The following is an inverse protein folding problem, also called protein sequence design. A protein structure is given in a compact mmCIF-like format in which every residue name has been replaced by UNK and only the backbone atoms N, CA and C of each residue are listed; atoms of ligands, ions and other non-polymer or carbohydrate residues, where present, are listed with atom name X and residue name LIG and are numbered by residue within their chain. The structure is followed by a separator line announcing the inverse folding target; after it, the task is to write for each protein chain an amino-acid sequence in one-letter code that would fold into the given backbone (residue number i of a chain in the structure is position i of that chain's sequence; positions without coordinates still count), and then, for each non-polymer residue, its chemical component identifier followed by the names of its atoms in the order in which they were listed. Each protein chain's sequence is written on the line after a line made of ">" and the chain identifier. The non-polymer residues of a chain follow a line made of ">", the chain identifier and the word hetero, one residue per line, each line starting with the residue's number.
data_IF_572705898547
#
_entry.id   IF_572705898547
#
_cell.length_a   1.000
_cell.length_b   1.000
_cell.length_c   1.000
_cell.angle_alpha   90.00
_cell.angle_beta   90.00
_cell.angle_gamma   90.00
#
_symmetry.space_group_name_H-M   'P 1'
#
loop_
_entity.id
_entity.type
_entity.pdbx_description
1 polymer ?
#
# COMPACT_ATOMS: atom_id res chain seq x y z
N UNK A 1 -6.67 -83.31 9.61
CA UNK A 1 -7.92 -82.48 10.81
C UNK A 1 -6.69 -82.38 11.72
N UNK A 2 -6.51 -80.61 11.07
CA UNK A 2 -5.36 -79.59 11.81
C UNK A 2 -5.94 -78.37 12.18
N UNK A 3 -6.55 -78.18 13.42
CA UNK A 3 -6.98 -76.93 13.95
C UNK A 3 -6.63 -75.84 13.12
N UNK A 4 -7.42 -74.97 12.67
CA UNK A 4 -6.81 -73.06 12.44
C UNK A 4 -7.71 -72.66 13.26
N UNK A 5 -6.90 -72.41 14.39
CA UNK A 5 -7.95 -70.98 15.55
C UNK A 5 -6.43 -70.61 16.34
N UNK A 6 -6.00 -69.22 16.03
CA UNK A 6 -5.49 -67.93 16.37
C UNK A 6 -4.57 -67.64 14.92
N UNK A 7 -4.70 -66.34 14.49
CA UNK A 7 -4.56 -65.00 15.62
C UNK A 7 -5.52 -64.18 15.16
N UNK A 8 -6.23 -63.21 15.99
CA UNK A 8 -6.88 -62.07 16.12
C UNK A 8 -5.60 -61.23 16.76
N UNK A 9 -4.82 -60.27 16.18
CA UNK A 9 -4.44 -58.80 16.70
C UNK A 9 -5.32 -57.97 16.93
N UNK A 10 -5.58 -57.75 18.22
CA UNK A 10 -6.53 -56.31 18.43
C UNK A 10 -5.80 -55.08 18.57
N UNK A 11 -5.46 -54.55 17.06
CA UNK A 11 -4.95 -53.26 16.99
C UNK A 11 -5.72 -52.14 17.91
N UNK A 12 -5.11 -52.14 19.09
CA UNK A 12 -5.45 -50.71 20.21
C UNK A 12 -5.51 -49.32 19.46
N UNK A 13 -6.68 -48.66 19.26
CA UNK A 13 -6.63 -47.61 18.77
C UNK A 13 -5.77 -46.70 19.44
N UNK A 14 -5.03 -45.90 19.08
CA UNK A 14 -3.81 -45.25 19.36
C UNK A 14 -4.89 -43.74 19.83
N UNK A 15 -4.98 -44.01 21.84
CA UNK A 15 -5.11 -42.51 22.00
C UNK A 15 -4.79 -40.97 22.32
N UNK A 16 -4.92 -40.10 21.26
CA UNK A 16 -4.16 -39.08 21.02
C UNK A 16 -4.47 -38.48 22.41
N UNK A 17 -3.84 -38.11 23.12
CA UNK A 17 -3.78 -37.24 24.15
C UNK A 17 -4.18 -36.24 23.81
N UNK A 18 -4.84 -35.18 24.51
CA UNK A 18 -5.13 -33.87 24.27
C UNK A 18 -4.20 -33.52 25.15
N UNK A 19 -3.26 -32.41 24.47
CA UNK A 19 -2.20 -31.56 24.49
C UNK A 19 -2.94 -30.83 26.06
N UNK A 20 -2.66 -30.91 26.91
CA UNK A 20 -3.27 -29.70 27.77
C UNK A 20 -2.76 -27.92 27.45
N UNK A 21 -3.53 -27.31 27.64
CA UNK A 21 -3.47 -25.90 27.03
C UNK A 21 -2.74 -25.44 28.08
N UNK A 22 -1.31 -25.42 27.61
CA UNK A 22 -0.09 -25.15 28.00
C UNK A 22 -0.43 -23.14 28.30
N UNK A 23 -0.28 -22.73 29.35
CA UNK A 23 -0.48 -21.46 29.99
C UNK A 23 0.61 -21.06 29.16
N UNK A 24 0.18 -20.40 28.16
CA UNK A 24 0.79 -19.70 27.01
C UNK A 24 0.79 -17.92 28.00
N UNK A 25 1.66 -17.60 28.18
CA UNK A 25 1.66 -16.13 29.04
C UNK A 25 2.02 -15.36 28.04
N UNK A 26 1.09 -14.22 28.09
CA UNK A 26 1.23 -12.81 27.38
C UNK A 26 2.20 -12.48 26.73
N UNK A 27 3.08 -12.44 25.09
CA UNK A 27 4.01 -11.73 25.30
C UNK A 27 4.20 -10.18 25.98
N UNK A 28 5.40 -9.87 26.17
CA UNK A 28 5.72 -8.77 26.57
C UNK A 28 5.26 -7.42 25.37
N UNK A 29 5.47 -6.34 25.76
CA UNK A 29 4.57 -5.25 25.22
C UNK A 29 5.24 -4.80 24.01
N UNK A 30 6.51 -4.95 24.28
CA UNK A 30 7.54 -5.05 23.23
C UNK A 30 7.77 -6.14 21.89
N UNK A 31 7.33 -6.76 22.31
CA UNK A 31 7.58 -8.29 21.66
C UNK A 31 7.77 -7.89 19.95
N UNK A 32 8.12 -8.43 19.10
CA UNK A 32 8.07 -8.20 17.75
C UNK A 32 7.07 -9.09 16.76
N UNK A 33 6.23 -8.29 16.19
CA UNK A 33 4.97 -8.41 15.44
C UNK A 33 4.76 -9.88 15.23
N UNK A 34 6.14 -10.94 14.87
CA UNK A 34 5.47 -12.16 14.16
C UNK A 34 5.60 -13.15 15.66
N UNK A 35 6.24 -12.27 16.44
CA UNK A 35 6.32 -13.63 17.66
C UNK A 35 4.63 -13.78 18.20
N UNK A 36 4.11 -12.04 17.86
CA UNK A 36 2.79 -11.84 18.34
C UNK A 36 1.33 -13.12 18.38
N UNK A 37 1.95 -13.34 16.80
CA UNK A 37 1.32 -13.67 15.78
C UNK A 37 1.43 -15.30 16.37
N UNK A 38 2.32 -15.61 16.54
CA UNK A 38 3.10 -16.99 16.59
C UNK A 38 2.66 -17.25 18.07
N UNK A 39 2.23 -16.64 19.26
CA UNK A 39 1.80 -16.45 20.51
C UNK A 39 0.40 -17.21 20.58
N UNK A 40 -0.65 -16.03 19.83
CA UNK A 40 -1.95 -16.01 19.63
C UNK A 40 -2.31 -17.29 19.02
N UNK A 41 -1.70 -17.53 17.81
CA UNK A 41 -1.92 -18.70 17.31
C UNK A 41 -2.06 -19.97 18.01
N UNK A 42 -1.07 -20.00 18.68
CA UNK A 42 -0.79 -21.33 19.50
C UNK A 42 -1.87 -21.26 20.66
N UNK A 43 -1.99 -20.43 21.21
CA UNK A 43 -3.24 -19.67 22.13
C UNK A 43 -4.03 -20.24 21.52
N UNK A 44 -4.63 -20.46 20.15
CA UNK A 44 -6.04 -21.12 19.79
C UNK A 44 -5.74 -22.33 19.03
N UNK A 45 -4.25 -22.90 19.89
CA UNK A 45 -4.47 -24.09 19.12
C UNK A 45 -4.13 -24.69 18.19
N UNK A 46 -3.58 -24.03 16.77
CA UNK A 46 -3.83 -23.86 15.54
C UNK A 46 -2.26 -24.02 15.05
N UNK A 47 -2.04 -25.46 14.37
CA UNK A 47 -0.79 -24.86 13.65
C UNK A 47 -0.72 -23.93 12.23
N UNK A 48 0.43 -23.13 11.72
CA UNK A 48 0.44 -22.85 10.90
C UNK A 48 -0.19 -22.76 9.75
N UNK A 49 -0.41 -24.18 9.38
CA UNK A 49 -1.27 -24.95 8.10
C UNK A 49 -2.66 -24.49 8.17
N UNK A 50 -3.08 -24.57 9.53
CA UNK A 50 -4.12 -24.38 9.74
C UNK A 50 -5.05 -23.24 9.85
N UNK A 51 -4.36 -22.01 10.21
CA UNK A 51 -4.39 -20.57 10.42
C UNK A 51 -3.93 -19.89 8.93
N UNK A 52 -3.26 -20.80 8.53
CA UNK A 52 -2.98 -20.30 6.49
C UNK A 52 -4.57 -20.63 6.36
N UNK A 53 -4.54 -21.59 6.44
CA UNK A 53 -6.24 -21.97 5.59
C UNK A 53 -7.24 -21.27 5.96
N UNK A 54 -7.73 -21.27 7.53
CA UNK A 54 -8.19 -20.57 7.83
C UNK A 54 -8.44 -18.51 7.27
N UNK A 55 -7.37 -18.12 7.24
CA UNK A 55 -6.86 -16.77 6.83
C UNK A 55 -6.78 -16.36 4.94
N UNK A 56 -7.29 -17.38 4.42
CA UNK A 56 -6.84 -17.60 2.87
C UNK A 56 -5.36 -17.14 2.70
N UNK A 57 -4.37 -17.29 3.34
CA UNK A 57 -2.96 -17.31 3.32
C UNK A 57 -2.35 -18.72 2.97
N UNK A 58 -1.34 -18.07 2.25
CA UNK A 58 -0.21 -19.23 2.10
C UNK A 58 0.83 -19.86 3.45
N UNK A 59 1.14 -21.25 3.96
CA UNK A 59 1.57 -21.58 4.93
C UNK A 59 2.90 -20.85 5.02
N UNK A 60 3.87 -20.70 3.39
CA UNK A 60 5.30 -19.81 3.57
C UNK A 60 4.64 -18.63 4.08
N UNK A 61 3.44 -17.70 3.71
CA UNK A 61 3.16 -16.70 4.21
C UNK A 61 3.43 -16.40 5.61
N UNK A 62 2.71 -17.27 6.81
CA UNK A 62 2.31 -16.93 8.02
C UNK A 62 3.86 -17.40 8.56
N UNK A 63 4.60 -18.83 7.99
CA UNK A 63 5.84 -18.60 8.83
C UNK A 63 7.22 -17.47 8.37
N UNK A 64 7.11 -16.64 7.45
CA UNK A 64 7.57 -15.72 6.92
C UNK A 64 7.97 -14.43 8.06
N UNK A 65 6.13 -14.59 7.92
CA UNK A 65 5.27 -13.39 9.01
C UNK A 65 6.15 -14.23 10.54
N UNK A 66 5.63 -14.88 11.09
CA UNK A 66 6.32 -15.52 12.57
C UNK A 66 7.77 -15.38 12.22
N UNK A 67 8.45 -15.69 11.43
CA UNK A 67 9.80 -15.56 11.81
C UNK A 67 10.13 -14.42 11.38
N UNK A 68 9.90 -13.22 11.60
CA UNK A 68 10.21 -11.92 11.07
C UNK A 68 10.76 -11.92 9.76
N UNK A 69 10.62 -12.62 8.80
CA UNK A 69 11.10 -12.60 7.33
C UNK A 69 10.29 -11.82 6.81
N UNK A 70 9.01 -11.39 7.16
CA UNK A 70 8.14 -10.92 6.68
C UNK A 70 7.98 -9.32 7.03
N UNK A 71 8.85 -7.97 6.83
CA UNK A 71 9.05 -6.78 7.67
C UNK A 71 7.47 -5.76 7.64
N UNK A 72 6.82 -5.95 6.51
CA UNK A 72 5.35 -5.17 5.75
C UNK A 72 4.80 -6.40 5.44
N UNK A 73 3.56 -6.67 6.88
CA UNK A 73 2.47 -7.29 6.25
C UNK A 73 1.18 -6.32 5.60
N UNK A 74 0.52 -6.82 4.93
CA UNK A 74 -0.69 -6.02 4.68
C UNK A 74 -2.14 -5.82 5.76
N UNK A 75 -2.85 -4.53 5.66
CA UNK A 75 -3.73 -4.40 7.00
C UNK A 75 -4.97 -6.10 6.49
N UNK A 76 -4.95 -6.00 5.11
CA UNK A 76 -6.15 -7.61 4.64
C UNK A 76 -5.45 -8.64 4.87
N UNK A 77 -3.75 -8.42 5.18
CA UNK A 77 -3.57 -10.26 5.62
C UNK A 77 -3.91 -10.13 7.39
N UNK A 78 -3.35 -9.15 7.90
CA UNK A 78 -3.65 -8.90 9.27
C UNK A 78 -5.08 -8.86 9.61
N UNK A 79 -6.18 -8.15 9.03
CA UNK A 79 -7.88 -8.55 9.11
C UNK A 79 -8.19 -10.01 9.26
N UNK A 80 -7.30 -10.50 7.92
CA UNK A 80 -7.38 -11.73 7.84
C UNK A 80 -7.52 -12.94 9.01
N UNK A 81 -5.81 -12.33 9.33
CA UNK A 81 -5.24 -13.61 10.96
C UNK A 81 -6.10 -13.02 11.97
N UNK A 82 -6.71 -12.01 12.29
CA UNK A 82 -7.70 -11.02 13.50
C UNK A 82 -8.66 -12.02 13.17
N UNK A 83 -9.17 -12.27 12.10
CA UNK A 83 -10.99 -13.30 11.90
C UNK A 83 -10.47 -14.64 11.75
N UNK A 84 -9.19 -14.98 11.28
CA UNK A 84 -9.60 -16.20 11.43
C UNK A 84 -8.67 -16.90 12.92
N UNK A 85 -8.25 -16.50 14.07
CA UNK A 85 -7.91 -16.51 15.11
C UNK A 85 -9.28 -16.31 16.18
N UNK A 86 -10.19 -15.28 15.49
CA UNK A 86 -11.27 -14.91 16.54
C UNK A 86 -10.68 -14.12 17.50
N UNK A 87 -9.86 -13.15 17.53
CA UNK A 87 -9.34 -12.66 18.17
C UNK A 87 -10.05 -11.20 18.91
N UNK A 88 -10.25 -11.02 20.09
CA UNK A 88 -11.27 -10.00 20.77
C UNK A 88 -10.47 -9.38 22.63
N UNK A 89 -10.49 -8.02 22.69
CA UNK A 89 -10.53 -8.03 23.61
C UNK A 89 -8.98 -7.77 23.84
N UNK A 90 -8.30 -8.18 24.96
CA UNK A 90 -6.62 -7.79 24.60
C UNK A 90 -5.73 -8.26 23.69
N UNK A 91 -6.40 -9.59 23.40
CA UNK A 91 -5.54 -10.22 22.33
C UNK A 91 -5.97 -9.58 20.74
N UNK A 92 -6.64 -8.93 20.71
CA UNK A 92 -7.19 -7.98 19.73
C UNK A 92 -6.09 -6.73 19.91
N UNK A 93 -6.03 -5.82 20.55
CA UNK A 93 -5.30 -4.82 21.22
C UNK A 93 -3.69 -5.04 20.96
N UNK A 94 -3.34 -6.00 21.19
CA UNK A 94 -1.97 -6.41 21.74
C UNK A 94 -1.06 -6.75 19.70
N UNK A 95 -2.24 -7.59 18.97
CA UNK A 95 -2.01 -7.79 17.85
C UNK A 95 -1.90 -6.17 16.99
N UNK A 96 -3.15 -5.58 17.38
CA UNK A 96 -2.91 -4.23 16.86
C UNK A 96 -1.93 -3.22 16.80
N UNK A 97 -1.45 -3.58 17.85
CA UNK A 97 -0.35 -2.57 18.90
C UNK A 97 0.99 -2.75 18.19
N UNK A 98 1.40 -4.47 18.17
CA UNK A 98 2.52 -4.87 17.51
C UNK A 98 2.25 -4.55 16.05
N UNK A 99 1.64 -4.18 15.21
CA UNK A 99 0.94 -4.44 13.58
C UNK A 99 1.23 -2.83 14.08
N UNK A 100 0.40 -1.66 14.60
CA UNK A 100 1.14 -0.53 14.35
C UNK A 100 2.83 -0.03 14.69
N UNK A 101 3.14 -0.53 15.94
CA UNK A 101 4.32 -0.25 16.06
C UNK A 101 5.41 -0.86 14.80
N UNK A 102 5.25 -2.24 14.14
CA UNK A 102 5.82 -2.76 12.98
C UNK A 102 5.58 -1.53 11.71
N UNK A 103 4.68 -1.55 11.68
CA UNK A 103 4.05 -0.83 9.83
C UNK A 103 3.90 0.96 10.29
N UNK A 104 3.82 1.19 11.56
CA UNK A 104 2.70 2.78 11.51
C UNK A 104 1.91 3.25 10.86
N UNK A 105 1.11 2.03 10.74
CA UNK A 105 -0.56 2.16 10.39
C UNK A 105 -1.27 1.40 11.34
N UNK A 106 -2.75 2.17 11.75
CA UNK A 106 -3.65 1.49 13.05
C UNK A 106 -4.39 0.36 11.99
N UNK A 107 -5.30 -0.56 12.62
CA UNK A 107 -5.90 -1.37 12.91
C UNK A 107 -7.46 -0.93 13.33
N UNK A 108 -8.13 -0.16 12.81
CA UNK A 108 -9.51 0.13 12.93
C UNK A 108 -10.42 -0.57 13.55
N UNK A 109 -11.07 -0.81 14.56
CA UNK A 109 -11.93 -1.38 14.83
C UNK A 109 -13.31 -1.50 14.19
N UNK A 110 -13.44 -0.33 13.77
CA UNK A 110 -15.38 -0.20 13.29
C UNK A 110 -15.43 -0.50 11.80
N UNK A 111 -14.12 -0.76 10.82
CA UNK A 111 -14.03 -1.32 9.45
C UNK A 111 -14.95 -2.60 9.25
N UNK A 112 -15.10 -3.33 9.93
CA UNK A 112 -15.62 -4.59 9.83
C UNK A 112 -17.41 -4.73 9.07
N UNK A 113 -18.01 -3.49 9.57
CA UNK A 113 -19.10 -3.24 9.20
C UNK A 113 -20.12 -2.87 7.84
N UNK A 114 -19.29 -2.24 7.47
CA UNK A 114 -19.17 -0.92 6.10
C UNK A 114 -18.00 -0.83 5.49
N UNK A 115 -17.45 -1.31 5.10
CA UNK A 115 -16.65 -1.43 3.36
C UNK A 115 -17.56 -1.37 2.48
N UNK A 116 -18.67 -0.14 2.26
CA UNK A 116 -19.71 -0.03 1.23
C UNK A 116 -18.59 0.21 0.22
N UNK A 117 -17.07 0.58 -0.22
CA UNK A 117 -16.29 0.99 -1.16
C UNK A 117 -15.48 0.67 -0.65
N UNK A 118 -14.37 -0.62 -1.51
CA UNK A 118 -13.33 -0.94 -1.47
C UNK A 118 -12.22 0.32 -1.37
N UNK A 119 -10.97 0.15 -1.09
CA UNK A 119 -10.03 1.07 -0.70
C UNK A 119 -9.88 2.18 -2.26
N UNK A 120 -9.94 1.13 -3.25
CA UNK A 120 -9.81 1.99 -4.70
C UNK A 120 -10.71 2.60 -5.27
N UNK A 121 -12.10 2.28 -4.51
CA UNK A 121 -13.24 2.63 -5.01
C UNK A 121 -13.38 4.07 -4.44
N UNK A 122 -12.98 4.21 -2.86
CA UNK A 122 -12.97 5.27 -2.08
C UNK A 122 -12.14 6.33 -2.51
N UNK A 123 -10.71 6.11 -3.15
CA UNK A 123 -9.85 6.78 -3.72
C UNK A 123 -10.21 7.56 -4.88
N UNK A 124 -11.28 6.57 -6.06
CA UNK A 124 -11.24 7.17 -7.38
C UNK A 124 -12.89 8.31 -6.67
N UNK A 125 -13.90 7.86 -5.67
CA UNK A 125 -14.70 8.78 -5.56
C UNK A 125 -14.14 10.23 -4.67
N UNK A 126 -12.93 10.43 -3.90
CA UNK A 126 -12.84 10.98 -3.60
C UNK A 126 -11.81 12.24 -4.62
N UNK A 127 -11.07 11.43 -5.51
CA UNK A 127 -10.50 12.06 -7.02
C UNK A 127 -11.35 12.55 -7.51
N UNK A 128 -12.37 11.91 -8.23
CA UNK A 128 -13.46 12.91 -8.87
C UNK A 128 -14.53 13.67 -8.16
N UNK A 129 -14.28 13.73 -6.91
CA UNK A 129 -14.89 15.07 -5.58
C UNK A 129 -14.03 16.11 -6.00
N UNK A 130 -12.82 15.83 -6.81
CA UNK A 130 -11.81 16.84 -5.92
C UNK A 130 -12.13 18.10 -7.11
N UNK A 131 -11.81 19.37 -6.56
CA UNK A 131 -12.25 20.57 -7.24
C UNK A 131 -10.63 21.19 -8.18
N UNK A 132 -9.80 20.12 -7.65
CA UNK A 132 -8.49 20.79 -8.33
C UNK A 132 -8.27 19.40 -9.10
N UNK A 133 -7.11 19.52 -10.07
CA UNK A 133 -6.22 18.68 -10.46
C UNK A 133 -6.54 17.33 -9.32
N UNK A 134 -6.35 16.04 -9.67
CA UNK A 134 -6.22 15.31 -8.43
C UNK A 134 -6.07 13.74 -9.28
N UNK A 135 -5.42 12.71 -8.65
CA UNK A 135 -4.77 11.32 -9.31
C UNK A 135 -4.89 10.23 -7.78
N UNK A 136 -5.17 9.44 -8.08
CA UNK A 136 -4.94 8.31 -7.53
C UNK A 136 -3.88 7.64 -8.03
N UNK A 137 -2.82 6.96 -6.61
CA UNK A 137 -1.56 6.11 -7.07
C UNK A 137 -2.11 4.92 -6.03
N UNK A 138 -1.71 3.64 -6.68
CA UNK A 138 -1.47 2.56 -5.62
C UNK A 138 -0.31 2.78 -5.00
N UNK A 139 -0.10 1.41 -4.01
CA UNK A 139 1.17 1.14 -3.82
C UNK A 139 2.36 1.25 -4.68
N UNK A 140 2.53 0.80 -5.69
CA UNK A 140 3.83 0.95 -6.73
C UNK A 140 3.42 2.22 -7.71
N UNK A 141 2.52 3.05 -7.56
CA UNK A 141 2.79 4.66 -8.21
C UNK A 141 1.69 3.93 -9.73
N UNK A 142 0.81 2.96 -9.47
CA UNK A 142 0.01 2.88 -10.78
C UNK A 142 -0.98 3.94 -10.53
N UNK A 143 -1.15 5.17 -11.54
CA UNK A 143 -2.55 5.85 -11.53
C UNK A 143 -3.45 5.22 -11.68
N UNK A 144 -4.10 5.19 -10.48
CA UNK A 144 -5.86 3.91 -10.29
C UNK A 144 -7.30 5.12 -10.68
N UNK A 145 -7.15 6.02 -10.58
CA UNK A 145 -8.10 7.13 -10.79
C UNK A 145 -7.50 8.41 -10.67
N UNK A 146 -8.14 9.67 -11.76
CA UNK A 146 -8.30 10.55 -11.93
C UNK A 146 -9.52 11.23 -12.53
N UNK A 147 -9.20 12.80 -12.50
CA UNK A 147 -10.65 13.66 -12.46
C UNK A 147 -10.55 14.29 -13.92
N UNK A 148 -10.96 15.15 -14.22
CA UNK A 148 -11.26 15.84 -15.58
C UNK A 148 -10.37 17.09 -15.98
N UNK A 149 -10.10 17.93 -14.44
CA UNK A 149 -9.09 18.81 -14.15
C UNK A 149 -7.78 18.36 -14.16
N UNK A 150 -7.31 17.13 -13.43
CA UNK A 150 -6.09 16.28 -13.74
C UNK A 150 -5.73 15.53 -15.61
N UNK A 151 -6.90 14.96 -16.07
CA UNK A 151 -6.54 14.56 -17.51
C UNK A 151 -7.05 16.25 -18.48
N UNK A 152 -6.91 17.39 -18.17
CA UNK A 152 -6.97 18.45 -18.78
C UNK A 152 -5.27 19.36 -18.23
N UNK A 153 -4.98 19.27 -17.47
CA UNK A 153 -3.73 19.47 -16.89
C UNK A 153 -2.65 18.90 -17.56
N UNK A 154 -2.78 17.18 -17.59
CA UNK A 154 -1.47 16.53 -17.40
C UNK A 154 -1.34 16.39 -19.10
N UNK A 155 -2.33 16.41 -19.86
CA UNK A 155 -3.08 16.08 -21.23
C UNK A 155 -2.31 14.33 -21.38
N UNK A 156 -2.96 13.97 -20.70
CA UNK A 156 -2.31 12.29 -20.10
C UNK A 156 -3.91 11.40 -21.18
N UNK A 157 -3.60 10.86 -22.05
CA UNK A 157 -4.63 9.49 -22.41
C UNK A 157 -4.06 8.20 -22.25
N UNK A 158 -4.91 8.09 -20.95
CA UNK A 158 -4.66 6.65 -19.71
C UNK A 158 -5.89 6.17 -19.94
N UNK A 159 -7.22 6.45 -20.55
CA UNK A 159 -7.82 5.91 -20.74
C UNK A 159 -8.29 5.20 -22.73
N UNK A 160 -7.28 5.38 -23.17
CA UNK A 160 -7.53 4.94 -24.68
C UNK A 160 -7.08 3.22 -24.93
N UNK A 161 -6.01 3.46 -24.22
CA UNK A 161 -4.96 1.92 -24.45
C UNK A 161 -5.06 0.88 -23.76
N UNK A 162 -5.67 -0.16 -24.11
CA UNK A 162 -5.18 -1.66 -23.27
C UNK A 162 -4.03 -1.59 -22.86
N UNK A 163 -3.10 -1.54 -22.01
CA UNK A 163 -1.73 -1.64 -21.51
C UNK A 163 -1.08 -0.14 -21.54
N UNK A 164 -1.99 1.25 -21.69
CA UNK A 164 -1.34 2.55 -21.57
C UNK A 164 -0.16 2.38 -19.81
N UNK A 165 0.60 2.52 -20.00
CA UNK A 165 1.38 3.14 -19.04
C UNK A 165 1.24 4.04 -18.04
N UNK A 166 0.66 3.58 -17.16
CA UNK A 166 -0.31 4.21 -15.95
C UNK A 166 0.75 4.16 -14.85
N UNK A 167 1.49 4.09 -14.50
CA UNK A 167 2.83 4.05 -13.62
C UNK A 167 3.69 5.33 -13.84
N UNK A 168 3.45 6.25 -12.82
CA UNK A 168 3.70 7.13 -12.48
C UNK A 168 5.11 7.63 -12.68
N UNK A 169 6.55 7.34 -12.53
CA UNK A 169 7.85 7.49 -13.00
C UNK A 169 7.56 7.16 -14.16
N UNK A 170 7.26 6.06 -15.02
CA UNK A 170 7.75 5.72 -16.20
C UNK A 170 7.09 6.94 -17.58
N UNK A 171 5.79 7.30 -16.96
CA UNK A 171 5.52 8.66 -17.80
C UNK A 171 6.32 10.36 -17.42
N UNK A 172 7.29 10.60 -16.08
CA UNK A 172 7.74 11.29 -16.07
C UNK A 172 9.14 11.35 -16.52
N UNK A 173 9.90 9.91 -16.80
CA UNK A 173 10.63 9.90 -17.41
C UNK A 173 10.64 9.59 -18.90
N UNK A 174 9.37 9.78 -19.40
CA UNK A 174 9.68 9.36 -21.32
C UNK A 174 9.86 10.62 -21.58
N UNK A 175 10.03 10.54 -22.23
CA UNK A 175 11.08 12.19 -23.39
C UNK A 175 9.93 13.20 -23.83
N UNK A 176 9.03 12.35 -24.27
CA UNK A 176 7.57 13.55 -24.07
C UNK A 176 6.86 14.23 -23.35
N UNK A 177 6.86 13.60 -22.54
CA UNK A 177 6.43 14.46 -21.50
C UNK A 177 7.22 15.59 -20.26
N UNK A 178 8.85 15.07 -20.09
CA UNK A 178 9.87 15.41 -19.78
C UNK A 178 10.27 16.64 -20.20
N UNK A 179 10.12 17.75 -21.83
CA UNK A 179 9.79 18.56 -21.93
C UNK A 179 8.91 19.67 -21.19
N UNK A 180 8.28 19.29 -20.61
CA UNK A 180 6.60 19.54 -19.90
C UNK A 180 7.28 20.62 -18.47
N UNK A 181 8.58 19.57 -17.74
CA UNK A 181 8.70 20.36 -16.14
C UNK A 181 10.61 20.46 -16.46
N UNK A 182 10.25 21.86 -15.48
CA UNK A 182 10.88 22.63 -15.47
C UNK A 182 11.59 23.25 -13.67
N UNK A 183 12.49 22.76 -13.43
CA UNK A 183 13.63 21.79 -14.08
C UNK A 183 13.06 20.18 -13.64
N UNK A 184 13.27 19.73 -15.12
CA UNK A 184 12.97 18.69 -15.55
C UNK A 184 13.53 17.26 -14.18
N UNK A 185 14.93 17.62 -14.23
CA UNK A 185 15.64 16.41 -13.72
C UNK A 185 15.92 16.63 -12.28
N UNK A 186 15.35 17.84 -11.43
CA UNK A 186 14.93 18.07 -10.31
C UNK A 186 13.68 17.57 -9.61
N UNK A 187 13.16 17.60 -10.15
CA UNK A 187 11.52 17.10 -10.04
C UNK A 187 11.85 15.73 -10.31
N UNK A 188 12.18 14.60 -11.52
CA UNK A 188 12.58 13.31 -11.59
C UNK A 188 13.43 12.97 -10.04
N UNK A 189 14.56 13.34 -9.82
CA UNK A 189 15.15 12.96 -8.49
C UNK A 189 14.32 13.22 -7.46
N UNK A 190 13.65 13.88 -7.09
CA UNK A 190 12.98 14.09 -6.06
C UNK A 190 11.33 13.01 -6.12
N UNK A 191 10.70 12.34 -6.98
CA UNK A 191 9.96 11.89 -7.23
C UNK A 191 10.71 10.21 -7.04
N UNK A 192 11.75 9.94 -7.61
CA UNK A 192 11.95 8.57 -7.11
C UNK A 192 12.71 8.39 -5.90
N UNK A 193 13.46 9.40 -5.17
CA UNK A 193 13.76 9.33 -3.83
C UNK A 193 12.52 9.17 -3.17
N UNK A 194 11.45 9.79 -3.52
CA UNK A 194 9.77 9.45 -2.85
C UNK A 194 9.35 8.49 -2.84
N UNK A 195 9.41 7.78 -4.54
CA UNK A 195 9.29 6.42 -4.74
C UNK A 195 9.86 5.34 -4.02
N UNK A 196 11.42 5.30 -3.92
CA UNK A 196 12.16 4.70 -2.89
C UNK A 196 11.86 4.58 -1.73
N UNK A 197 11.39 5.61 -0.87
CA UNK A 197 11.10 5.62 0.63
C UNK A 197 9.81 5.51 0.78
N UNK A 198 8.75 5.48 0.04
CA UNK A 198 7.53 5.14 -0.16
C UNK A 198 7.49 3.69 0.00
N UNK A 199 8.25 2.84 -0.89
CA UNK A 199 8.55 1.28 -1.57
C UNK A 199 9.71 0.67 -0.99
N UNK A 200 10.16 0.54 -0.07
CA UNK A 200 11.21 0.24 1.12
C UNK A 200 10.78 -1.28 1.29
N UNK A 201 9.50 -1.12 1.85
CA UNK A 201 9.02 -2.36 2.73
C UNK A 201 8.42 -3.06 1.38
N UNK A 202 8.27 -3.24 0.00
CA UNK A 202 7.90 -3.26 -0.55
C UNK A 202 9.16 -4.11 -1.57
N UNK A 203 10.14 -3.92 -1.82
CA UNK A 203 11.29 -4.00 -2.77
C UNK A 203 11.67 -6.18 -2.94
N UNK A 204 11.12 -6.79 -1.84
CA UNK A 204 11.35 -8.12 -2.22
C UNK A 204 10.04 -8.58 -3.04
N UNK A 205 8.75 -8.02 -2.98
CA UNK A 205 7.97 -8.23 -4.01
C UNK A 205 8.14 -8.71 -5.46
N UNK A 206 7.78 -9.31 -6.13
CA UNK A 206 8.11 -9.45 -7.61
C UNK A 206 7.31 -8.64 -8.65
N UNK A 207 6.27 -7.89 -8.33
CA UNK A 207 5.65 -6.81 -8.80
C UNK A 207 6.75 -5.68 -8.72
N UNK A 208 6.98 -5.48 -7.55
CA UNK A 208 7.82 -4.52 -7.46
C UNK A 208 9.62 -4.57 -8.22
N UNK A 209 9.56 -5.92 -8.37
CA UNK A 209 10.93 -6.26 -9.09
C UNK A 209 11.02 -6.13 -10.69
N UNK A 210 9.88 -6.55 -11.40
CA UNK A 210 9.10 -6.54 -12.25
C UNK A 210 9.14 -4.86 -12.88
N UNK A 211 8.65 -3.84 -12.16
CA UNK A 211 8.53 -2.54 -12.15
C UNK A 211 9.82 -2.03 -12.29
N UNK A 212 10.92 -2.29 -11.21
CA UNK A 212 11.88 -1.60 -11.08
C UNK A 212 13.06 -1.97 -12.36
N UNK A 213 12.84 -3.59 -12.94
CA UNK A 213 13.44 -3.91 -14.11
C UNK A 213 13.09 -3.20 -14.87
N UNK A 214 11.84 -2.89 -15.13
CA UNK A 214 11.04 -1.88 -16.52
C UNK A 214 11.53 -0.57 -16.28
N UNK A 215 11.41 0.26 -15.36
CA UNK A 215 11.91 1.38 -15.34
C UNK A 215 13.29 1.60 -15.73
N UNK A 216 14.30 0.81 -15.38
CA UNK A 216 15.65 0.86 -15.48
C UNK A 216 16.04 0.84 -17.13
N UNK A 217 15.22 0.39 -17.60
CA UNK A 217 15.26 0.14 -19.24
C UNK A 217 14.74 1.59 -19.78
N UNK A 218 14.85 2.41 -18.83
CA UNK A 218 15.04 3.95 -19.47
C UNK A 218 15.84 4.80 -19.43
N UNK A 219 16.57 5.21 -20.06
CA UNK A 219 18.27 5.49 -19.56
C UNK A 219 18.27 6.67 -18.42
N UNK A 220 17.66 8.09 -18.85
CA UNK A 220 17.28 8.55 -17.71
C UNK A 220 17.03 8.28 -16.42
N UNK A 221 15.93 7.27 -16.13
CA UNK A 221 15.87 6.85 -15.02
C UNK A 221 17.01 5.71 -14.51
N UNK A 222 17.74 5.03 -14.90
CA UNK A 222 19.36 4.04 -14.87
C UNK A 222 19.99 5.20 -14.31
N UNK A 223 20.34 6.53 -15.54
CA UNK A 223 21.34 7.41 -14.49
C UNK A 223 21.23 8.06 -13.38
N UNK A 224 20.05 8.56 -13.05
CA UNK A 224 19.45 9.15 -11.92
C UNK A 224 19.83 8.13 -10.66
N UNK A 225 18.93 6.79 -11.05
CA UNK A 225 18.47 6.02 -9.99
C UNK A 225 19.91 5.39 -9.55
N UNK A 226 21.09 5.64 -10.35
CA UNK A 226 22.47 5.06 -9.89
C UNK A 226 23.14 6.68 -9.48
N UNK A 227 22.69 7.41 -9.37
CA UNK A 227 23.07 9.00 -8.61
C UNK A 227 22.81 9.11 -7.07
N UNK A 228 23.79 9.63 -6.40
CA UNK A 228 23.94 9.64 -5.45
C UNK A 228 22.68 10.55 -4.86
N UNK A 229 21.66 9.53 -3.89
CA UNK A 229 20.27 10.03 -3.42
C UNK A 229 20.37 11.33 -2.86
N UNK A 230 19.57 12.57 -3.60
CA UNK A 230 19.77 13.78 -2.34
C UNK A 230 19.18 13.41 -1.05
N UNK A 231 18.70 12.45 -0.30
CA UNK A 231 17.82 12.34 0.48
C UNK A 231 16.44 12.70 0.66
N UNK A 232 15.75 12.01 1.38
CA UNK A 232 14.07 12.30 1.31
C UNK A 232 13.85 13.73 1.38
N UNK A 233 12.52 14.15 0.97
CA UNK A 233 12.30 15.43 1.29
C UNK A 233 10.51 15.71 1.76
N UNK A 234 10.35 16.54 1.94
CA UNK A 234 8.68 16.56 2.48
C UNK A 234 7.43 16.34 1.29
N UNK A 235 7.02 15.68 1.77
CA UNK A 235 6.02 15.22 0.58
C UNK A 235 5.16 15.69 -0.12
N UNK A 236 5.32 17.36 0.09
CA UNK A 236 4.73 18.22 -0.38
C UNK A 236 5.63 19.16 -1.19
N UNK A 237 5.93 19.41 -2.31
CA UNK A 237 6.57 20.35 -3.42
C UNK A 237 6.25 21.22 -4.04
N UNK A 238 6.90 22.02 -4.75
CA UNK A 238 6.53 23.21 -5.38
C UNK A 238 7.34 22.51 -6.52
N UNK A 239 6.67 22.79 -8.13
CA UNK A 239 7.56 22.17 -9.27
C UNK A 239 6.98 23.37 -10.63
N UNK A 240 7.55 23.73 -11.75
CA UNK A 240 6.90 24.44 -12.72
C UNK A 240 6.92 23.30 -13.62
N UNK A 241 5.90 23.79 -14.57
CA UNK A 241 5.11 22.97 -15.94
C UNK A 241 4.77 24.37 -16.73
N UNK A 242 5.19 23.59 -18.17
CA UNK A 242 4.86 24.36 -19.20
C UNK A 242 3.80 23.76 -19.80
N UNK A 243 2.49 24.13 -20.16
CA UNK A 243 1.42 23.98 -20.56
C UNK A 243 0.98 24.43 -21.97
N UNK A 244 0.65 23.57 -22.85
CA UNK A 244 0.34 24.03 -24.35
C UNK A 244 -0.25 25.24 -24.35
N UNK A 245 -1.36 24.97 -23.76
CA UNK A 245 -2.79 26.06 -23.95
C UNK A 245 -2.51 27.07 -22.91
N UNK A 246 -2.16 26.65 -21.30
CA UNK A 246 -2.07 27.26 -20.07
C UNK A 246 -1.15 28.19 -19.55
N UNK A 247 -0.54 27.25 -20.76
CA UNK A 247 1.31 28.83 -20.54
C UNK A 247 2.39 27.78 -19.58
N UNK A 248 2.78 28.81 -18.87
CA UNK A 248 3.30 28.16 -17.53
C UNK A 248 2.71 28.66 -16.25
N UNK A 249 2.60 27.27 -15.56
CA UNK A 249 2.00 26.82 -14.26
C UNK A 249 3.04 26.65 -13.42
N UNK A 250 2.89 27.31 -11.90
CA UNK A 250 3.33 26.37 -10.67
C UNK A 250 2.83 25.80 -10.05
N UNK A 251 2.95 25.02 -10.04
CA UNK A 251 2.34 23.72 -8.98
C UNK A 251 2.98 23.46 -7.45
N UNK A 252 1.78 23.62 -6.76
CA UNK A 252 2.37 22.59 -5.36
C UNK A 252 1.41 21.43 -5.26
N UNK A 253 1.79 19.98 -4.86
CA UNK A 253 1.72 18.80 -4.68
C UNK A 253 1.09 18.88 -2.88
N UNK A 254 -0.02 18.48 -3.22
CA UNK A 254 -0.31 17.88 -1.82
C UNK A 254 -0.88 16.32 -1.84
N UNK A 255 0.10 15.46 -1.02
CA UNK A 255 -0.30 13.74 -0.81
C UNK A 255 -1.04 13.78 0.19
N UNK A 256 -2.46 13.16 0.03
CA UNK A 256 -3.40 12.41 1.43
C UNK A 256 -3.02 11.08 1.10
N UNK A 257 -2.65 10.31 2.30
CA UNK A 257 -2.95 8.42 2.61
C UNK A 257 -3.86 8.38 3.33
N UNK A 258 -4.95 7.60 2.76
CA UNK A 258 -6.15 6.80 3.77
C UNK A 258 -5.34 6.49 4.97
N UNK A 259 -5.89 6.59 6.37
CA UNK A 259 -5.95 5.94 7.76
C UNK A 259 -5.87 4.86 7.78
N UNK A 260 -5.07 3.44 8.61
CA UNK A 260 -5.17 2.65 8.12
C UNK A 260 -4.52 1.52 7.20
N UNK A 261 -4.26 2.56 5.80
CA UNK A 261 -4.09 1.42 4.71
C UNK A 261 -2.87 2.36 4.49
N UNK A 262 -1.78 1.79 3.75
CA UNK A 262 -0.83 2.65 2.99
C UNK A 262 -0.74 2.07 0.97
N UNK A 263 -1.88 1.53 1.27
CA UNK A 263 -2.39 0.89 -0.55
C UNK A 263 -2.93 1.92 -1.58
N UNK A 264 -3.07 2.84 -1.43
CA UNK A 264 -3.46 3.80 -2.11
C UNK A 264 -3.53 5.34 -1.29
N UNK A 265 -3.00 6.46 -2.85
CA UNK A 265 -2.85 7.45 -1.94
C UNK A 265 -3.70 8.44 -3.21
N UNK A 266 -3.57 9.52 -2.88
CA UNK A 266 -4.54 10.81 -3.37
C UNK A 266 -3.17 12.08 -3.71
N UNK A 267 -2.77 12.19 -4.49
CA UNK A 267 -2.19 12.95 -4.78
C UNK A 267 -3.09 14.71 -5.77
N UNK A 268 -3.01 15.42 -5.05
CA UNK A 268 -3.64 16.82 -5.69
C UNK A 268 -2.73 17.88 -5.79
N UNK A 269 -3.10 18.58 -7.13
CA UNK A 269 -2.23 19.73 -7.91
C UNK A 269 -3.07 21.41 -7.16
N UNK A 270 -2.75 21.72 -6.53
CA UNK A 270 -2.80 23.32 -6.40
C UNK A 270 -2.16 24.36 -6.46
N UNK A 271 -2.39 25.52 -7.03
CA UNK A 271 -1.70 26.81 -7.23
C UNK A 271 -0.82 26.79 -6.41
N UNK A 272 0.52 27.54 -6.76
CA UNK A 272 1.70 27.45 -6.29
C UNK A 272 2.10 29.01 -6.00
N UNK A 273 1.51 29.91 -7.23
CA UNK A 273 1.34 31.17 -7.47
C UNK A 273 0.16 31.60 -7.54
N UNK A 274 -0.01 33.37 -7.83
CA UNK A 274 -1.04 34.16 -7.93
C UNK A 274 -1.20 33.80 -9.40
N UNK A 275 -0.76 33.41 -10.39
CA UNK A 275 -0.79 33.59 -11.83
C UNK A 275 -1.41 32.09 -12.00
N UNK A 276 -1.06 31.14 -11.49
CA UNK A 276 -1.71 29.63 -12.00
C UNK A 276 -3.23 29.49 -10.76
N UNK A 277 -3.51 30.66 -10.27
CA UNK A 277 -4.43 30.26 -9.07
C UNK A 277 -5.34 31.47 -10.13
N UNK A 278 -5.13 32.38 -10.86
CA UNK A 278 -5.90 32.61 -11.87
C UNK A 278 -6.56 32.24 -12.93
N UNK A 279 -5.41 31.16 -13.31
CA UNK A 279 -5.47 30.30 -14.44
C UNK A 279 -6.77 29.43 -14.02
N UNK A 280 -6.46 28.44 -12.40
CA UNK A 280 -7.43 27.74 -11.89
C UNK A 280 -8.73 28.28 -12.00
N UNK A 281 -8.87 29.46 -11.76
CA UNK A 281 -10.05 30.26 -11.63
C UNK A 281 -10.85 29.85 -12.79
N UNK A 282 -10.01 30.40 -13.42
CA UNK A 282 -10.66 30.81 -15.41
C UNK A 282 -11.05 29.29 -15.71
N UNK A 283 -10.78 28.18 -15.32
CA UNK A 283 -10.94 27.03 -15.62
C UNK A 283 -11.88 26.16 -15.01
N UNK A 284 -12.48 26.43 -13.32
CA UNK A 284 -13.35 25.90 -12.30
C UNK A 284 -12.76 25.19 -11.57
N UNK A 285 -11.33 25.45 -11.97
CA UNK A 285 -10.31 24.58 -11.21
C UNK A 285 -9.99 24.63 -9.42
N UNK A 286 -11.09 25.45 -8.76
CA UNK A 286 -11.00 25.83 -7.71
C UNK A 286 -12.06 24.93 -6.12
N UNK A 287 -11.51 25.19 -5.51
CA UNK A 287 -12.38 25.06 -3.97
C UNK A 287 -12.93 25.96 -3.67
N UNK A 288 -14.71 26.02 -3.13
CA UNK A 288 -15.19 26.99 -2.79
C UNK A 288 -15.17 26.68 -1.42
N UNK A 289 -14.70 27.85 -0.80
CA UNK A 289 -14.21 28.18 0.04
C UNK A 289 -15.13 28.79 0.57
N UNK A 290 -15.74 28.13 1.62
CA UNK A 290 -16.88 28.23 2.82
C UNK A 290 -16.47 29.99 3.31
N UNK A 291 -17.29 30.19 2.70
CA UNK A 291 -17.75 32.36 3.19
C UNK A 291 -17.76 32.29 4.48
N UNK A 292 -17.08 32.87 5.18
CA UNK A 292 -16.44 33.15 6.85
C UNK A 292 -17.85 34.35 7.23
N UNK A 293 -18.53 33.49 7.84
CA UNK A 293 -19.86 34.06 8.03
C UNK A 293 -19.39 34.99 9.58
#
# INVERSE_FOLDING_TARGET
>A
MVDVTQVRQTQRPMQVQPIAPSEVSLPPPDAPFGEVVAILRRKRGLSQGQLARAARLSRTYIYHLETGKRLAPSVRAIRAILRALDLRGEDRLLLAQAFTQLTGNYLDEESDTLDLLDQRELAALLVHNSAFPAHSLDRLWHISAWNTPAHELFELDLAGAPGANTQLLAIVFDPTYRTRFRPWEELARRLLAEFKHNTRSLTYLPEYRTLWRSLRTLPDFRRIADSSDPGWGSASFVFQMRHARLGPLTLRTAATVFSGTSDYSIVTYVPGDQQTLATFAAHGWQAQLPVSS
#
